data_IF_828696337745
#
_entry.id   IF_828696337745
#
_cell.length_a   1.000
_cell.length_b   1.000
_cell.length_c   1.000
_cell.angle_alpha   90.00
_cell.angle_beta   90.00
_cell.angle_gamma   90.00
#
_symmetry.space_group_name_H-M   'P 1'
#
loop_
_entity.id
_entity.type
_entity.pdbx_description
1 polymer ?
#
# COMPACT_ATOMS: atom_id res chain seq x y z
N UNK A 1 25.67 -12.70 -23.25
CA UNK A 1 24.11 -13.81 -23.11
C UNK A 1 24.27 -14.36 -25.08
N UNK A 2 23.94 -15.48 -24.81
CA UNK A 2 23.65 -15.96 -26.28
C UNK A 2 22.78 -16.75 -26.03
N UNK A 3 21.44 -17.04 -26.97
CA UNK A 3 20.08 -17.39 -26.80
C UNK A 3 20.37 -17.99 -28.18
N UNK A 4 19.05 -19.49 -27.89
CA UNK A 4 19.04 -19.82 -29.22
C UNK A 4 17.52 -20.08 -29.58
N UNK A 5 16.80 -19.71 -30.93
CA UNK A 5 15.70 -20.30 -30.80
C UNK A 5 15.11 -20.54 -32.53
N UNK A 6 14.08 -21.37 -32.27
CA UNK A 6 13.51 -21.76 -33.56
C UNK A 6 12.36 -21.42 -34.14
N UNK A 7 11.97 -20.92 -34.72
CA UNK A 7 10.75 -20.40 -35.50
C UNK A 7 10.42 -20.71 -36.85
N UNK A 8 9.27 -21.62 -37.12
CA UNK A 8 8.72 -22.29 -37.93
C UNK A 8 8.14 -21.52 -38.65
N UNK A 9 8.59 -21.00 -40.31
CA UNK A 9 8.02 -20.42 -41.23
C UNK A 9 6.88 -21.49 -41.74
N UNK A 10 5.88 -20.18 -42.24
CA UNK A 10 4.47 -21.13 -42.99
C UNK A 10 4.46 -21.61 -44.02
N UNK A 11 5.29 -20.57 -45.40
CA UNK A 11 5.57 -21.14 -46.62
C UNK A 11 7.36 -20.66 -46.74
N UNK A 12 7.99 -21.62 -48.07
CA UNK A 12 9.17 -20.95 -48.91
C UNK A 12 8.88 -18.99 -49.16
N UNK A 13 9.71 -18.42 -49.01
CA UNK A 13 9.97 -16.60 -49.38
C UNK A 13 10.72 -16.09 -48.81
N UNK A 14 10.85 -15.10 -48.95
CA UNK A 14 12.20 -14.28 -48.07
C UNK A 14 11.63 -13.38 -47.13
N UNK A 15 12.32 -13.08 -46.24
CA UNK A 15 12.11 -13.04 -44.84
C UNK A 15 13.18 -12.02 -44.35
N UNK A 16 12.21 -11.42 -43.56
CA UNK A 16 13.19 -10.65 -42.61
C UNK A 16 12.99 -10.80 -40.88
N UNK A 17 14.23 -10.54 -40.15
CA UNK A 17 14.23 -10.84 -38.79
C UNK A 17 14.06 -9.71 -37.86
N UNK A 18 13.04 -9.15 -37.26
CA UNK A 18 13.11 -8.32 -36.31
C UNK A 18 12.78 -8.72 -34.79
N UNK A 19 14.03 -8.23 -33.65
CA UNK A 19 14.04 -8.47 -32.57
C UNK A 19 13.86 -7.02 -31.80
N UNK A 20 12.79 -7.27 -31.05
CA UNK A 20 12.84 -5.91 -29.70
C UNK A 20 12.54 -7.03 -28.36
N UNK A 21 13.47 -6.16 -27.74
CA UNK A 21 13.79 -6.02 -26.25
C UNK A 21 13.90 -4.88 -25.09
N UNK A 22 12.76 -5.24 -24.45
CA UNK A 22 13.31 -3.89 -23.30
C UNK A 22 14.78 -3.10 -22.96
N UNK A 23 15.45 -4.44 -22.42
CA UNK A 23 17.19 -4.02 -22.72
C UNK A 23 17.89 -4.06 -23.88
N UNK A 24 17.44 -3.86 -24.71
CA UNK A 24 18.17 -4.01 -26.12
C UNK A 24 17.89 -2.74 -27.32
N UNK A 25 18.36 -2.92 -28.23
CA UNK A 25 17.88 -2.11 -29.40
C UNK A 25 17.69 -2.28 -30.41
N UNK A 26 16.46 -1.93 -30.97
CA UNK A 26 15.67 -3.31 -32.16
C UNK A 26 16.86 -3.50 -33.29
N UNK A 27 16.63 -4.27 -33.42
CA UNK A 27 17.45 -5.34 -34.75
C UNK A 27 16.95 -5.81 -36.07
N UNK A 28 16.87 -5.13 -37.39
CA UNK A 28 15.89 -5.63 -38.23
C UNK A 28 17.18 -6.29 -39.36
N UNK A 29 17.22 -7.77 -39.63
CA UNK A 29 17.96 -8.29 -40.94
C UNK A 29 18.01 -8.10 -42.10
N UNK A 30 19.01 -8.08 -42.82
CA UNK A 30 18.96 -8.02 -44.21
C UNK A 30 17.76 -9.16 -44.77
N UNK A 31 17.37 -9.15 -45.35
CA UNK A 31 16.54 -10.38 -46.76
C UNK A 31 16.81 -11.21 -46.40
N UNK A 32 16.69 -12.50 -46.30
CA UNK A 32 17.10 -13.72 -46.64
C UNK A 32 16.10 -14.82 -47.45
N UNK A 33 16.23 -15.87 -48.56
CA UNK A 33 15.18 -16.58 -49.07
C UNK A 33 15.59 -18.17 -48.45
N UNK A 34 14.20 -18.34 -47.68
CA UNK A 34 13.78 -20.16 -47.34
C UNK A 34 13.37 -20.71 -48.30
N UNK A 35 13.65 -21.68 -48.60
CA UNK A 35 13.29 -22.67 -49.69
C UNK A 35 12.46 -23.75 -48.94
N UNK A 36 11.69 -24.26 -49.30
CA UNK A 36 10.72 -25.81 -48.91
C UNK A 36 11.48 -26.49 -48.03
N UNK A 37 11.86 -26.94 -46.62
CA UNK A 37 12.55 -27.83 -46.04
C UNK A 37 13.85 -27.52 -45.92
N UNK A 38 14.54 -26.11 -45.76
CA UNK A 38 14.99 -25.23 -45.52
C UNK A 38 15.48 -25.41 -43.68
N UNK A 39 16.66 -25.17 -43.42
CA UNK A 39 16.62 -24.78 -41.94
C UNK A 39 18.21 -23.46 -42.13
N UNK A 40 17.89 -22.63 -41.79
CA UNK A 40 18.53 -21.32 -42.25
C UNK A 40 18.66 -20.94 -40.81
N UNK A 41 19.76 -20.71 -40.25
CA UNK A 41 20.72 -20.49 -39.09
C UNK A 41 21.25 -18.72 -39.34
N UNK A 42 20.20 -18.12 -38.47
CA UNK A 42 20.38 -16.16 -38.27
C UNK A 42 21.21 -16.05 -37.29
N UNK A 43 22.36 -15.51 -37.25
CA UNK A 43 23.29 -14.79 -36.14
C UNK A 43 22.92 -13.44 -36.24
N UNK A 44 22.42 -13.19 -35.24
CA UNK A 44 21.85 -11.67 -34.94
C UNK A 44 23.16 -11.43 -33.36
N UNK A 45 23.25 -10.21 -33.70
CA UNK A 45 24.04 -8.92 -32.57
C UNK A 45 23.34 -8.18 -32.65
N UNK A 46 23.17 -8.10 -31.28
CA UNK A 46 22.04 -6.90 -30.57
C UNK A 46 23.47 -6.09 -29.44
N UNK A 47 23.02 -4.82 -29.35
CA UNK A 47 24.02 -4.04 -28.64
C UNK A 47 23.14 -3.46 -27.63
N UNK A 48 23.25 -3.53 -26.32
CA UNK A 48 22.51 -3.20 -25.12
C UNK A 48 22.20 -1.36 -24.75
N UNK A 49 21.06 -1.12 -24.54
CA UNK A 49 20.54 0.00 -24.56
C UNK A 49 20.74 0.41 -22.89
N UNK A 50 21.31 1.03 -22.94
CA UNK A 50 21.44 1.64 -21.28
C UNK A 50 20.41 3.06 -20.95
N UNK A 51 19.70 2.60 -20.43
CA UNK A 51 18.93 4.02 -19.73
C UNK A 51 18.82 4.20 -18.34
N UNK A 52 19.41 5.49 -18.48
CA UNK A 52 19.47 6.45 -16.69
C UNK A 52 18.11 6.21 -16.56
N UNK A 53 17.82 5.12 -15.43
CA UNK A 53 16.60 5.55 -14.87
C UNK A 53 16.66 5.96 -13.27
N UNK A 54 15.83 7.15 -13.49
CA UNK A 54 15.68 8.09 -12.18
C UNK A 54 15.17 7.19 -10.91
N UNK A 55 16.32 6.79 -9.67
CA UNK A 55 15.79 6.28 -8.76
C UNK A 55 14.18 6.17 -8.38
N UNK A 56 13.91 4.77 -8.81
CA UNK A 56 12.55 4.43 -7.62
C UNK A 56 12.67 4.78 -6.47
N UNK A 57 12.28 5.99 -6.19
CA UNK A 57 12.00 5.37 -4.54
C UNK A 57 10.77 5.19 -4.10
N UNK A 58 11.01 4.08 -3.33
CA UNK A 58 9.89 3.14 -2.81
C UNK A 58 9.68 3.89 -1.45
N UNK A 59 8.19 4.88 -1.41
CA UNK A 59 7.86 5.61 0.07
C UNK A 59 7.18 4.10 0.52
N UNK A 60 7.93 3.21 1.01
CA UNK A 60 7.00 1.89 1.80
C UNK A 60 6.34 2.26 2.89
N UNK A 61 4.78 2.79 3.00
CA UNK A 61 4.21 3.04 4.47
C UNK A 61 3.93 1.33 4.62
N UNK A 62 4.19 0.27 5.19
CA UNK A 62 3.92 -0.76 6.13
C UNK A 62 2.92 -0.08 6.82
N UNK A 63 1.46 -0.32 6.16
CA UNK A 63 0.36 -0.15 7.70
C UNK A 63 0.66 -1.48 8.23
N UNK A 64 1.03 -1.24 9.18
CA UNK A 64 0.42 -2.51 10.24
C UNK A 64 -0.55 -2.75 10.40
N UNK A 65 -0.84 -4.29 9.60
CA UNK A 65 -2.67 -4.23 9.63
C UNK A 65 -3.18 -4.32 10.92
N UNK A 66 -3.50 -3.05 11.99
CA UNK A 66 -3.88 -3.51 12.98
C UNK A 66 -5.38 -4.10 13.25
N UNK A 67 -5.70 -4.71 13.51
CA UNK A 67 -7.04 -5.29 13.26
C UNK A 67 -8.09 -4.11 14.11
N UNK A 68 -7.72 -3.16 15.42
CA UNK A 68 -8.59 -1.90 15.78
C UNK A 68 -8.29 -1.16 14.71
N UNK A 69 -7.92 -0.55 14.44
CA UNK A 69 -8.30 0.20 13.35
C UNK A 69 -9.04 0.01 12.18
N UNK A 70 -8.98 -1.27 11.78
CA UNK A 70 -10.19 -1.58 11.07
C UNK A 70 -11.53 -1.29 11.08
N UNK A 71 -11.78 -1.57 12.33
CA UNK A 71 -13.29 -0.99 12.47
C UNK A 71 -13.53 0.45 12.96
N UNK A 72 -12.28 1.16 13.26
CA UNK A 72 -12.20 2.58 13.05
C UNK A 72 -12.71 2.92 11.80
N UNK A 73 -11.60 2.86 10.71
CA UNK A 73 -11.82 3.27 9.38
C UNK A 73 -13.46 2.41 8.34
N UNK A 74 -13.75 1.82 8.99
CA UNK A 74 -15.02 1.25 8.17
C UNK A 74 -16.33 2.08 9.17
N UNK A 75 -16.04 2.91 10.52
CA UNK A 75 -17.09 3.68 10.76
C UNK A 75 -16.48 5.12 10.45
N UNK A 76 -15.44 5.52 10.16
CA UNK A 76 -14.89 6.48 9.41
C UNK A 76 -16.07 6.93 8.04
N UNK A 77 -15.80 5.92 7.32
CA UNK A 77 -16.52 5.65 5.80
C UNK A 77 -18.08 5.73 5.82
N UNK A 78 -18.60 5.29 7.15
CA UNK A 78 -20.19 4.81 7.28
C UNK A 78 -20.51 6.47 7.87
N UNK A 79 -19.95 7.13 8.65
CA UNK A 79 -20.23 8.17 9.29
C UNK A 79 -20.20 9.39 7.98
N UNK A 80 -18.73 9.39 7.36
CA UNK A 80 -18.62 10.27 6.14
C UNK A 80 -20.08 10.17 5.17
N UNK A 81 -20.35 9.09 5.20
CA UNK A 81 -21.71 8.68 4.15
C UNK A 81 -23.22 8.99 5.05
N UNK A 82 -23.25 9.17 6.29
CA UNK A 82 -24.36 8.96 6.91
C UNK A 82 -24.47 10.56 7.57
N UNK A 83 -23.36 11.07 7.61
CA UNK A 83 -23.43 12.59 7.94
C UNK A 83 -23.79 12.62 9.45
N UNK A 84 -23.85 11.39 10.09
CA UNK A 84 -24.12 11.37 11.79
C UNK A 84 -22.60 11.50 12.39
N UNK A 85 -22.56 11.97 13.82
CA UNK A 85 -21.37 12.15 14.09
C UNK A 85 -20.58 12.97 14.24
N UNK A 86 -19.22 13.10 14.49
CA UNK A 86 -18.39 13.92 14.81
C UNK A 86 -16.92 13.15 14.90
N UNK A 87 -15.97 13.08 13.80
CA UNK A 87 -14.78 11.90 13.45
C UNK A 87 -14.10 12.95 13.29
N UNK A 88 -12.78 12.99 13.68
CA UNK A 88 -11.46 13.66 13.58
C UNK A 88 -10.36 12.82 12.88
N UNK A 89 -10.27 12.38 11.38
CA UNK A 89 -9.51 11.92 11.09
C UNK A 89 -7.89 12.30 11.25
N UNK A 90 -7.06 11.40 10.76
CA UNK A 90 -5.54 11.65 10.68
C UNK A 90 -5.34 12.63 9.90
N UNK A 91 -5.84 13.35 8.87
CA UNK A 91 -5.36 14.43 7.97
C UNK A 91 -6.02 15.33 8.54
N UNK A 92 -7.32 15.58 9.63
CA UNK A 92 -7.28 16.40 10.32
C UNK A 92 -6.67 16.74 11.47
N UNK A 93 -6.32 16.31 12.19
CA UNK A 93 -5.11 16.05 13.42
C UNK A 93 -3.71 16.52 13.01
N UNK A 94 -3.41 15.92 11.83
CA UNK A 94 -2.08 16.57 11.54
C UNK A 94 -2.36 17.80 11.08
N UNK A 95 -3.37 18.73 10.56
CA UNK A 95 -3.16 20.52 10.97
C UNK A 95 -3.15 20.88 12.29
N UNK A 96 -3.63 19.90 13.66
CA UNK A 96 -3.56 20.09 14.87
C UNK A 96 -2.30 19.70 15.52
N UNK A 97 -1.02 19.94 14.84
CA UNK A 97 -0.24 19.74 15.45
C UNK A 97 0.48 20.27 16.23
N UNK A 98 1.27 19.50 17.38
CA UNK A 98 1.48 20.21 18.74
C UNK A 98 0.55 20.44 19.85
N UNK A 99 -0.45 20.31 19.45
CA UNK A 99 -1.82 20.04 20.49
C UNK A 99 -1.93 18.98 21.35
N UNK A 100 -2.69 18.99 22.56
CA UNK A 100 -2.77 17.37 23.32
C UNK A 100 -4.40 17.25 22.53
N UNK A 101 -5.18 16.28 23.01
CA UNK A 101 -6.06 15.61 22.89
C UNK A 101 -7.33 16.53 23.33
N UNK A 102 -6.66 16.75 24.79
CA UNK A 102 -7.31 17.81 25.43
C UNK A 102 -7.88 19.44 24.57
N UNK A 103 -6.78 19.74 24.27
CA UNK A 103 -7.01 21.01 23.58
C UNK A 103 -8.11 20.86 22.17
N UNK A 104 -7.36 19.93 21.65
CA UNK A 104 -8.87 19.36 19.86
C UNK A 104 -10.59 19.52 20.67
N UNK A 105 -10.24 18.99 22.06
CA UNK A 105 -11.79 18.91 22.54
C UNK A 105 -11.81 19.98 23.30
N UNK A 106 -11.38 20.89 23.39
CA UNK A 106 -11.64 22.54 23.75
C UNK A 106 -12.41 23.31 22.69
N UNK A 107 -12.18 22.83 21.26
CA UNK A 107 -12.40 23.72 20.19
C UNK A 107 -13.62 23.02 19.43
N UNK A 108 -13.97 21.71 19.83
CA UNK A 108 -15.11 21.08 19.53
C UNK A 108 -16.48 21.23 20.25
N UNK A 109 -17.15 21.46 19.98
CA UNK A 109 -18.75 21.70 20.54
C UNK A 109 -18.43 21.12 21.87
N UNK A 110 -19.09 21.61 22.99
CA UNK A 110 -19.15 21.02 24.41
C UNK A 110 -20.18 20.04 24.58
N UNK A 111 -19.77 18.89 25.24
CA UNK A 111 -20.36 17.88 25.49
C UNK A 111 -21.75 18.64 26.39
N UNK A 112 -22.68 18.20 26.32
CA UNK A 112 -23.84 18.93 27.16
C UNK A 112 -24.85 17.48 27.30
N UNK A 113 -25.11 17.06 28.69
CA UNK A 113 -26.17 16.63 29.50
C UNK A 113 -27.67 17.03 29.01
N UNK A 114 -28.59 16.14 29.10
CA UNK A 114 -30.24 16.24 29.12
C UNK A 114 -30.59 17.66 29.39
N UNK A 115 -30.08 18.13 30.53
CA UNK A 115 -30.77 19.65 30.98
C UNK A 115 -30.12 20.63 30.41
N UNK A 116 -28.96 19.99 29.47
CA UNK A 116 -28.46 21.33 28.26
C UNK A 116 -26.83 21.69 29.22
N UNK A 117 -26.79 21.63 30.12
CA UNK A 117 -25.51 21.78 30.74
C UNK A 117 -23.93 21.15 30.41
N UNK A 118 -22.73 21.69 30.52
CA UNK A 118 -21.93 21.11 30.24
C UNK A 118 -21.46 20.56 31.47
N UNK A 119 -20.38 19.69 30.72
CA UNK A 119 -20.35 18.03 31.13
C UNK A 119 -18.99 17.57 30.79
N UNK A 120 -18.51 16.37 31.31
CA UNK A 120 -17.01 15.68 30.90
C UNK A 120 -17.73 14.64 30.46
N UNK A 121 -17.57 14.04 29.07
CA UNK A 121 -17.39 12.74 28.57
C UNK A 121 -16.65 11.45 28.75
N UNK A 122 -17.25 10.53 28.96
CA UNK A 122 -16.32 9.47 28.97
C UNK A 122 -15.03 9.01 27.93
N UNK A 123 -13.64 8.68 27.97
CA UNK A 123 -13.01 9.00 27.53
C UNK A 123 -12.39 7.46 27.54
N UNK A 124 -11.82 6.86 25.97
CA UNK A 124 -11.81 5.45 25.35
C UNK A 124 -10.48 5.88 24.81
N UNK A 125 -9.34 4.90 25.07
CA UNK A 125 -8.07 4.94 24.34
C UNK A 125 -8.04 3.28 23.95
N UNK A 126 -7.94 3.43 22.26
CA UNK A 126 -8.17 1.90 21.96
C UNK A 126 -8.98 0.44 22.70
N UNK A 127 -10.42 1.68 23.29
CA UNK A 127 -11.35 0.65 23.93
C UNK A 127 -11.13 0.56 25.44
N UNK A 128 -10.34 0.72 25.86
CA UNK A 128 -9.81 1.11 27.20
C UNK A 128 -10.42 2.65 27.79
N UNK A 129 -11.44 2.62 29.02
CA UNK A 129 -10.92 3.98 29.93
C UNK A 129 -9.62 4.01 30.51
N UNK A 130 -10.14 5.69 29.79
CA UNK A 130 -8.62 6.23 30.83
C UNK A 130 -8.89 7.73 30.83
N UNK A 131 -8.13 8.45 31.38
CA UNK A 131 -8.25 10.07 31.37
C UNK A 131 -7.47 10.63 30.96
N UNK A 132 -7.73 11.29 29.57
CA UNK A 132 -7.65 11.68 28.73
C UNK A 132 -6.80 12.88 28.36
N UNK A 133 -6.00 13.23 29.73
CA UNK A 133 -5.70 14.75 29.72
C UNK A 133 -4.15 14.90 29.08
N UNK A 134 -3.72 14.22 29.01
CA UNK A 134 -1.81 14.71 28.00
C UNK A 134 -1.13 13.91 27.60
N UNK A 135 -2.66 13.64 26.45
CA UNK A 135 -2.29 12.58 25.23
C UNK A 135 -1.90 13.64 23.92
N UNK A 136 -0.62 13.78 23.37
CA UNK A 136 0.10 14.54 22.13
C UNK A 136 -0.77 13.87 21.02
N UNK A 137 -1.30 14.71 20.02
CA UNK A 137 -2.24 14.56 18.67
C UNK A 137 -1.37 13.66 17.58
N UNK A 138 0.10 13.64 18.18
CA UNK A 138 0.66 12.92 17.27
C UNK A 138 0.71 11.39 17.35
N UNK A 139 -0.30 11.34 18.31
CA UNK A 139 0.03 9.72 18.90
C UNK A 139 -0.96 9.20 18.22
N UNK A 140 -2.13 9.78 17.62
CA UNK A 140 -3.53 9.60 17.64
C UNK A 140 -3.70 9.43 15.89
N UNK A 141 -4.35 8.42 15.52
CA UNK A 141 -4.59 7.72 14.35
C UNK A 141 -5.84 8.87 13.97
N UNK A 142 -7.31 8.82 15.14
CA UNK A 142 -8.66 9.26 14.86
C UNK A 142 -9.03 9.67 16.34
N UNK A 143 -10.33 10.47 16.45
CA UNK A 143 -10.61 10.96 17.80
C UNK A 143 -12.52 10.70 17.15
N UNK A 144 -13.12 10.22 17.74
CA UNK A 144 -14.60 10.34 17.65
C UNK A 144 -15.62 10.23 18.84
N UNK A 145 -16.63 11.21 18.76
CA UNK A 145 -16.56 12.23 19.30
C UNK A 145 -18.32 12.03 19.59
N UNK A 146 -19.18 11.59 20.57
CA UNK A 146 -19.84 10.74 20.29
C UNK A 146 -21.04 11.17 21.64
N UNK A 147 -22.09 12.14 21.00
CA UNK A 147 -22.51 13.10 22.33
C UNK A 147 -24.46 12.62 22.61
N UNK A 148 -24.13 12.08 21.96
CA UNK A 148 -25.80 11.35 21.81
C UNK A 148 -25.67 10.01 22.18
N UNK A 149 -26.82 9.32 23.00
CA UNK A 149 -26.71 7.88 23.56
C UNK A 149 -27.50 6.76 22.17
N UNK A 150 -27.93 6.93 21.36
CA UNK A 150 -28.42 6.90 19.82
C UNK A 150 -27.16 6.45 19.64
N UNK A 151 -25.94 7.42 19.34
CA UNK A 151 -25.36 6.63 18.06
C UNK A 151 -24.11 5.59 19.19
N UNK A 152 -24.09 5.34 20.23
CA UNK A 152 -23.27 4.59 21.10
C UNK A 152 -23.84 2.94 21.76
N UNK A 153 -23.26 2.05 20.25
CA UNK A 153 -24.00 0.56 20.70
C UNK A 153 -23.08 0.11 21.07
N UNK A 154 -22.01 0.38 21.70
CA UNK A 154 -20.91 -0.48 22.25
C UNK A 154 -20.03 -0.01 23.48
N UNK A 155 -20.29 1.38 23.91
CA UNK A 155 -20.04 1.93 25.23
C UNK A 155 -20.40 2.10 26.16
N UNK A 156 -20.57 1.80 26.77
CA UNK A 156 -21.62 2.15 27.97
C UNK A 156 -21.14 3.45 28.96
N UNK A 157 -21.67 4.55 27.86
CA UNK A 157 -21.29 5.59 28.65
C UNK A 157 -22.47 6.01 29.35
N UNK A 158 -22.02 5.97 30.90
CA UNK A 158 -22.48 6.99 32.06
C UNK A 158 -21.96 8.20 31.84
N UNK A 159 -23.17 9.18 31.53
CA UNK A 159 -22.57 10.99 31.31
C UNK A 159 -23.70 11.06 29.74
N UNK A 160 -22.73 12.26 29.51
CA UNK A 160 -23.13 13.21 28.71
C UNK A 160 -22.55 12.77 27.63
N UNK A 161 -21.25 11.80 27.22
CA UNK A 161 -21.12 11.26 25.65
C UNK A 161 -19.71 10.59 25.92
N UNK A 162 -19.07 10.03 25.01
CA UNK A 162 -18.04 9.48 24.81
C UNK A 162 -17.19 9.91 23.89
N UNK A 163 -15.79 9.88 24.51
CA UNK A 163 -14.81 9.85 22.79
C UNK A 163 -14.12 9.10 23.14
N UNK A 164 -14.02 8.64 21.93
CA UNK A 164 -13.03 7.37 21.38
C UNK A 164 -12.42 7.87 20.98
N UNK A 165 -10.37 7.43 21.33
CA UNK A 165 -9.36 7.75 20.43
C UNK A 165 -8.59 6.58 20.85
N UNK A 166 -8.36 6.69 18.87
CA UNK A 166 -7.32 5.56 18.79
C UNK A 166 -5.53 5.78 18.29
N UNK A 167 -5.08 4.86 18.74
CA UNK A 167 -3.64 5.54 18.80
C UNK A 167 -2.85 5.45 17.25
N UNK A 168 -1.92 6.03 16.59
CA UNK A 168 -1.16 5.83 15.88
C UNK A 168 -0.35 4.21 16.27
N UNK A 169 -0.51 3.48 14.84
CA UNK A 169 0.51 2.67 14.34
C UNK A 169 1.84 2.77 14.71
N UNK A 170 2.85 2.44 15.49
CA UNK A 170 3.84 2.56 15.68
C UNK A 170 4.45 2.31 13.95
N UNK A 171 5.73 3.33 13.63
CA UNK A 171 5.91 2.94 12.15
C UNK A 171 7.21 2.03 12.92
N UNK A 172 7.92 1.02 11.47
CA UNK A 172 8.78 -0.03 11.64
C UNK A 172 9.82 0.76 11.88
N UNK A 173 10.34 0.80 12.62
CA UNK A 173 11.81 2.02 12.76
C UNK A 173 11.50 3.40 14.47
N UNK A 174 10.24 3.47 14.44
CA UNK A 174 10.11 4.70 15.62
C UNK A 174 10.06 3.82 16.94
N UNK A 175 10.93 4.23 17.49
CA UNK A 175 11.05 3.40 19.10
C UNK A 175 9.58 3.86 19.68
N UNK A 176 9.28 2.42 20.50
CA UNK A 176 8.00 2.49 21.14
C UNK A 176 8.22 3.56 22.45
N UNK A 177 7.25 4.76 22.32
CA UNK A 177 6.85 5.18 23.69
C UNK A 177 7.02 4.97 24.78
N UNK A 178 7.67 4.41 25.73
CA UNK A 178 7.60 3.54 26.78
C UNK A 178 6.36 4.69 27.98
N UNK A 179 5.29 4.37 27.96
CA UNK A 179 4.24 4.51 28.54
C UNK A 179 4.86 4.12 30.17
N UNK A 180 5.21 5.02 30.68
CA UNK A 180 5.36 4.50 32.49
C UNK A 180 3.96 3.99 32.44
N UNK A 181 4.34 2.75 32.84
CA UNK A 181 3.20 1.80 33.62
C UNK A 181 2.83 0.43 32.97
N UNK A 182 3.19 0.01 32.31
CA UNK A 182 2.96 -1.50 31.78
C UNK A 182 4.36 -2.14 31.79
N UNK A 183 3.57 -3.28 32.91
CA UNK A 183 4.77 -4.00 32.66
C UNK A 183 5.08 -5.28 31.76
N UNK A 184 6.20 -5.99 31.66
CA UNK A 184 6.83 -6.72 30.56
C UNK A 184 5.73 -7.93 29.96
N UNK A 185 5.05 -7.16 28.77
CA UNK A 185 4.45 -8.77 27.91
C UNK A 185 5.59 -9.29 26.97
N UNK A 186 5.50 -10.64 27.20
CA UNK A 186 6.09 -11.63 25.91
C UNK A 186 5.68 -11.25 24.66
N UNK A 187 6.86 -11.00 23.67
CA UNK A 187 6.68 -10.31 22.00
C UNK A 187 6.98 -12.32 21.71
N UNK A 188 6.20 -12.93 21.06
CA UNK A 188 6.82 -14.28 20.15
C UNK A 188 6.32 -13.25 18.62
N UNK A 189 7.65 -13.51 18.13
CA UNK A 189 7.80 -13.49 16.32
C UNK A 189 7.48 -15.22 15.86
N UNK A 190 7.22 -15.18 14.85
CA UNK A 190 7.09 -16.47 13.47
C UNK A 190 7.23 -15.99 12.91
N UNK A 191 8.90 -15.82 12.06
CA UNK A 191 8.73 -15.64 10.67
C UNK A 191 8.86 -17.26 9.21
N UNK A 192 8.03 -17.09 8.65
CA UNK A 192 7.69 -18.07 7.95
C UNK A 192 8.56 -17.78 6.19
N UNK A 193 9.41 -18.76 6.12
CA UNK A 193 10.01 -18.57 4.83
C UNK A 193 9.52 -19.31 3.23
N UNK A 194 9.19 -18.97 2.39
CA UNK A 194 9.11 -18.98 1.34
C UNK A 194 10.03 -19.60 -0.12
N UNK A 195 10.51 -20.75 -0.24
CA UNK A 195 11.58 -20.85 -0.93
C UNK A 195 11.18 -21.43 -2.31
N UNK A 196 11.85 -20.35 -3.92
CA UNK A 196 11.43 -21.26 -5.23
C UNK A 196 12.81 -21.37 -5.34
N UNK A 197 12.85 -22.31 -6.41
CA UNK A 197 14.29 -22.96 -7.51
C UNK A 197 12.99 -23.30 -8.32
N UNK A 198 12.98 -23.72 -9.74
CA UNK A 198 13.79 -22.99 -10.94
C UNK A 198 14.78 -23.30 -11.52
N UNK A 199 14.71 -24.28 -12.51
CA UNK A 199 16.15 -24.73 -13.42
C UNK A 199 17.18 -23.83 -13.45
N UNK A 200 18.28 -24.81 -13.55
CA UNK A 200 19.72 -23.68 -13.41
C UNK A 200 20.07 -23.78 -14.63
N UNK A 201 20.57 -22.47 -15.52
CA UNK A 201 21.37 -22.41 -16.67
C UNK A 201 21.17 -21.53 -17.46
N UNK A 202 19.18 -21.40 -18.09
CA UNK A 202 19.25 -20.27 -19.23
C UNK A 202 18.52 -19.21 -18.39
N UNK A 203 18.73 -18.25 -18.48
CA UNK A 203 18.06 -16.88 -18.46
C UNK A 203 16.97 -16.92 -19.47
N UNK A 204 15.56 -17.18 -19.45
CA UNK A 204 14.27 -17.43 -20.73
C UNK A 204 13.93 -16.02 -20.44
N UNK A 205 14.78 -15.46 -21.42
CA UNK A 205 14.33 -13.67 -22.03
C UNK A 205 13.42 -13.76 -22.70
N UNK A 206 12.33 -13.89 -22.38
CA UNK A 206 11.08 -13.67 -23.30
C UNK A 206 11.38 -12.74 -24.27
N UNK A 207 12.25 -12.93 -25.53
CA UNK A 207 12.79 -11.99 -26.79
C UNK A 207 11.33 -12.38 -27.53
N UNK A 208 10.56 -11.52 -28.23
CA UNK A 208 9.49 -11.45 -29.02
C UNK A 208 10.04 -11.27 -30.51
N UNK A 209 10.77 -12.22 -30.97
CA UNK A 209 10.95 -12.52 -32.56
C UNK A 209 9.56 -12.28 -33.57
N UNK A 210 9.80 -11.19 -33.80
CA UNK A 210 8.33 -11.22 -35.09
C UNK A 210 9.01 -10.94 -36.18
N UNK A 211 8.51 -11.93 -37.49
CA UNK A 211 8.82 -12.54 -38.69
C UNK A 211 7.90 -11.59 -39.37
N UNK A 212 8.64 -10.51 -40.09
CA UNK A 212 7.65 -9.81 -41.15
C UNK A 212 8.26 -10.33 -42.25
N UNK A 213 6.82 -11.02 -43.20
CA UNK A 213 6.96 -11.46 -44.83
C UNK A 213 6.94 -10.30 -45.92
N UNK A 214 7.60 -9.56 -46.49
CA UNK A 214 6.86 -9.30 -47.58
C UNK A 214 6.83 -9.99 -48.76
N UNK A 215 5.88 -10.65 -49.12
CA UNK A 215 5.27 -11.35 -50.33
C UNK A 215 5.32 -9.92 -51.44
N UNK A 216 6.31 -10.11 -52.01
CA UNK A 216 6.55 -9.54 -53.28
C UNK A 216 5.93 -10.33 -54.36
N UNK A 217 4.89 -10.21 -54.93
CA UNK A 217 4.37 -10.82 -56.44
C UNK A 217 6.06 -11.13 -57.24
N UNK A 218 5.85 -12.09 -57.93
CA UNK A 218 6.83 -12.29 -58.83
C UNK A 218 6.11 -12.10 -60.10
#
# INVERSE_FOLDING_TARGET
>A
MTGAFAIPVAAAGRYRLRTEHVAYRPVVTRPFTVAFGDIVEVKIRVSRRTFDLEPLVVVGRRTVDVPYLRDYYDRVEIHRKAGRGRILTREELERLEGFTVRDVLRRERPFKDRRGRTCTPVFYWNGFAVEAEHIPVSNVEGIELYRSRENMTFYNGRGCGVVLVWNRPLREGEGRPHLAGQGPGRDVFRLGYGVGVSNPGTDVLSLNAMLEAEFMPI
#
